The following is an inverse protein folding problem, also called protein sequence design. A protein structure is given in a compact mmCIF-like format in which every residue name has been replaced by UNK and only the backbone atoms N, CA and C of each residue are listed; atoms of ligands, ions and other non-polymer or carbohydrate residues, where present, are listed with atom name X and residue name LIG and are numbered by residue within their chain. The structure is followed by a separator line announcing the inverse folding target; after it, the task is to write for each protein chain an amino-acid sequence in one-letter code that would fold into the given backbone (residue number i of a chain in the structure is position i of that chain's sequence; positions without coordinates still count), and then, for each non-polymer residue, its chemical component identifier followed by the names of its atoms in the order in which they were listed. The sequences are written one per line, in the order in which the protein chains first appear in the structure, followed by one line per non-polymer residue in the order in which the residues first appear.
data_IF_206353634575
#
_entry.id   IF_206353634575
#
_cell.length_a   1.000
_cell.length_b   1.000
_cell.length_c   1.000
_cell.angle_alpha   90.00
_cell.angle_beta   90.00
_cell.angle_gamma   90.00
#
_symmetry.space_group_name_H-M   'P 1'
#
loop_
_entity.id
_entity.type
_entity.pdbx_description
1 polymer ?
#
# COMPACT_ATOMS: atom_id res chain seq x y z
N UNK A 1 -16.19 0.93 6.68
CA UNK A 1 -14.98 1.37 5.94
C UNK A 1 -14.21 2.59 6.62
N UNK A 2 -13.37 2.64 7.58
CA UNK A 2 -12.94 3.98 8.50
C UNK A 2 -11.50 4.28 7.24
N UNK A 3 -11.19 5.41 7.93
CA UNK A 3 -9.98 5.81 6.83
C UNK A 3 -8.96 5.30 6.63
N UNK A 4 -7.68 4.78 7.62
CA UNK A 4 -7.06 3.59 7.26
C UNK A 4 -7.39 2.23 6.46
N UNK A 5 -8.69 2.04 6.18
CA UNK A 5 -9.06 0.47 5.68
C UNK A 5 -8.89 1.18 4.03
N UNK A 6 -9.57 2.55 3.80
CA UNK A 6 -9.83 3.47 2.55
C UNK A 6 -9.04 3.48 1.98
N UNK A 7 -7.99 3.92 2.38
CA UNK A 7 -6.71 4.50 1.95
C UNK A 7 -5.70 3.18 1.78
N UNK A 8 -5.52 2.32 2.14
CA UNK A 8 -5.04 1.26 2.31
C UNK A 8 -5.68 0.49 0.50
N UNK A 9 -6.09 0.21 0.88
CA UNK A 9 -7.46 -0.68 -0.01
C UNK A 9 -7.49 0.62 -1.73
N UNK A 10 -7.66 1.94 -1.59
CA UNK A 10 -7.48 2.40 -2.79
C UNK A 10 -5.82 2.51 -2.75
N UNK A 11 -5.22 2.44 -2.34
CA UNK A 11 -3.20 2.67 -2.38
C UNK A 11 -3.49 0.97 -3.45
N UNK A 12 -3.91 -0.02 -2.83
CA UNK A 12 -3.57 -1.22 -3.67
C UNK A 12 -4.43 -1.43 -4.69
N UNK A 13 -5.25 -0.31 -5.19
CA UNK A 13 -6.19 -0.91 -6.47
C UNK A 13 -5.66 -0.15 -7.63
N UNK A 14 -5.05 0.96 -6.90
CA UNK A 14 -3.71 1.74 -7.74
C UNK A 14 -2.86 1.42 -8.04
N UNK A 15 -2.53 0.53 -7.44
CA UNK A 15 -0.66 -0.66 -7.94
C UNK A 15 -0.96 -1.07 -8.35
N UNK A 16 -2.21 -2.16 -8.73
CA UNK A 16 -2.05 -3.41 -9.40
C UNK A 16 -2.91 -2.40 -11.34
N UNK A 17 -2.86 -1.48 -11.06
CA UNK A 17 -2.72 -0.84 -12.97
C UNK A 17 -3.93 -1.75 -13.88
N UNK A 18 -4.20 -2.35 -13.37
CA UNK A 18 -5.60 -2.33 -14.06
C UNK A 18 -7.08 -1.95 -14.23
N UNK A 19 -6.70 -0.85 -14.40
CA UNK A 19 -8.12 -0.02 -14.41
C UNK A 19 -8.44 1.33 -15.15
N UNK A 20 -9.35 1.07 -15.82
CA UNK A 20 -9.65 2.68 -16.69
C UNK A 20 -9.50 4.11 -15.85
N UNK A 21 -9.19 4.89 -16.45
CA UNK A 21 -9.17 6.75 -16.40
C UNK A 21 -9.91 6.98 -15.43
N UNK A 22 -11.24 6.59 -16.03
CA UNK A 22 -12.44 7.22 -15.00
C UNK A 22 -12.67 6.66 -13.57
N UNK A 23 -11.90 5.39 -13.29
CA UNK A 23 -12.29 4.55 -12.38
C UNK A 23 -11.29 4.89 -11.54
N UNK A 24 -9.74 5.33 -12.03
CA UNK A 24 -8.52 6.21 -11.19
C UNK A 24 -9.04 7.26 -10.55
N UNK A 25 -9.48 8.06 -11.43
CA UNK A 25 -10.17 9.23 -10.98
C UNK A 25 -11.34 9.79 -9.84
N UNK A 26 -12.20 8.42 -9.67
CA UNK A 26 -13.16 8.81 -8.85
C UNK A 26 -13.01 7.98 -7.98
N UNK A 27 -11.73 7.02 -7.96
CA UNK A 27 -10.93 6.25 -6.31
C UNK A 27 -10.32 7.51 -5.93
N UNK A 28 -8.98 8.27 -6.41
CA UNK A 28 -8.75 9.48 -6.03
C UNK A 28 -9.66 10.73 -4.97
N UNK A 29 -10.50 10.59 -5.96
CA UNK A 29 -11.53 11.54 -5.20
C UNK A 29 -12.01 11.51 -4.06
N UNK A 30 -12.83 10.04 -3.97
CA UNK A 30 -13.21 9.33 -3.34
C UNK A 30 -12.30 9.49 -1.68
N UNK A 31 -10.84 8.82 -1.95
CA UNK A 31 -9.69 8.91 -0.85
C UNK A 31 -9.45 10.29 -1.14
N UNK A 32 -9.16 11.38 -1.30
CA UNK A 32 -9.51 13.03 -1.10
C UNK A 32 -10.38 13.43 0.00
N UNK A 33 -11.96 13.24 -0.32
CA UNK A 33 -12.91 13.39 0.57
C UNK A 33 -12.91 12.64 1.63
N UNK A 34 -12.33 11.36 1.77
CA UNK A 34 -11.97 10.65 2.92
C UNK A 34 -11.41 11.22 3.73
N UNK A 35 -9.77 11.46 3.29
CA UNK A 35 -9.00 12.52 3.79
C UNK A 35 -9.82 13.33 4.43
N UNK A 36 -10.51 14.42 3.53
CA UNK A 36 -11.07 15.64 4.24
C UNK A 36 -12.25 15.44 5.12
N UNK A 37 -12.60 14.29 5.66
CA UNK A 37 -13.57 13.91 6.67
C UNK A 37 -15.48 14.05 5.87
N UNK A 38 -15.09 14.31 4.81
CA UNK A 38 -16.21 14.06 3.77
C UNK A 38 -17.01 13.20 3.04
N UNK A 39 -16.44 11.86 3.51
CA UNK A 39 -16.90 10.63 3.01
C UNK A 39 -18.49 10.83 2.40
N UNK A 40 -18.58 10.12 1.45
CA UNK A 40 -19.92 9.85 1.16
C UNK A 40 -20.25 8.54 1.62
N UNK A 41 -21.48 7.91 2.08
CA UNK A 41 -22.17 6.85 2.41
C UNK A 41 -22.14 6.08 1.18
N UNK A 42 -22.38 6.27 0.00
CA UNK A 42 -22.40 5.70 -1.02
C UNK A 42 -21.10 4.59 -1.69
N UNK A 43 -20.09 6.04 -1.23
CA UNK A 43 -18.75 5.87 -1.77
C UNK A 43 -18.36 4.86 -1.28
N UNK A 44 -18.06 4.61 0.17
CA UNK A 44 -18.23 3.80 1.37
C UNK A 44 -18.66 2.58 1.36
N UNK A 45 -19.91 2.69 0.62
CA UNK A 45 -20.87 1.40 1.07
C UNK A 45 -20.05 0.26 -0.83
N UNK A 46 -19.81 1.40 -1.76
CA UNK A 46 -18.92 0.66 -2.94
C UNK A 46 -17.81 0.30 -2.85
N UNK A 47 -16.70 1.00 -2.04
CA UNK A 47 -15.57 0.12 -1.92
C UNK A 47 -15.43 -0.79 -0.50
N UNK A 48 -16.78 -1.05 0.48
CA UNK A 48 -17.16 -2.21 1.08
C UNK A 48 -17.26 -3.09 0.14
N UNK A 49 -18.75 -3.45 -0.66
CA UNK A 49 -18.69 -4.07 -1.36
C UNK A 49 -17.87 -4.92 -2.56
N UNK A 50 -17.06 -3.58 -3.33
CA UNK A 50 -15.50 -3.99 -3.99
C UNK A 50 -14.58 -4.65 -3.23
N UNK A 51 -14.17 -4.23 -2.07
CA UNK A 51 -13.51 -4.76 -1.14
C UNK A 51 -14.24 -6.47 -0.82
N UNK A 52 -15.41 -6.42 -0.33
CA UNK A 52 -16.04 -7.99 0.06
C UNK A 52 -15.59 -8.61 -1.72
N UNK A 53 -16.31 -8.06 -2.54
CA UNK A 53 -16.43 -9.12 -3.94
C UNK A 53 -14.65 -9.69 -4.36
N UNK A 54 -13.33 -8.63 -4.28
CA UNK A 54 -12.41 -9.02 -4.23
C UNK A 54 -11.84 -10.49 -3.47
N UNK A 55 -11.96 -9.89 -2.30
CA UNK A 55 -11.49 -11.12 -0.71
C UNK A 55 -12.66 -12.27 -0.89
N UNK A 56 -13.75 -12.01 -1.40
CA UNK A 56 -14.81 -12.76 -1.17
C UNK A 56 -15.06 -13.82 -2.57
N UNK A 57 -13.93 -13.62 -3.37
CA UNK A 57 -13.61 -15.21 -4.66
C UNK A 57 -12.77 -15.31 -3.89
N UNK A 58 -11.93 -15.39 -2.61
CA UNK A 58 -11.49 -16.39 -1.99
C UNK A 58 -11.84 -17.52 -0.95
N UNK A 59 -12.04 -18.83 -1.17
CA UNK A 59 -12.79 -19.48 -0.23
C UNK A 59 -12.51 -18.85 0.89
N UNK A 60 -13.51 -18.94 1.92
CA UNK A 60 -13.35 -19.07 3.54
C UNK A 60 -11.85 -19.55 3.68
N UNK A 61 -11.84 -18.85 3.88
CA UNK A 61 -10.05 -18.76 4.79
C UNK A 61 -9.97 -20.07 5.94
N UNK A 62 -9.29 -21.37 5.24
CA UNK A 62 -9.50 -22.46 6.04
C UNK A 62 -9.00 -22.02 7.27
N UNK A 63 -9.73 -22.50 8.77
CA UNK A 63 -9.59 -21.64 9.75
C UNK A 63 -7.54 -21.40 9.96
N UNK A 64 -7.51 -20.65 9.72
CA UNK A 64 -5.95 -20.34 10.27
C UNK A 64 -5.05 -20.53 11.28
N UNK A 65 -4.98 -22.19 11.48
CA UNK A 65 -4.13 -22.46 12.39
C UNK A 65 -3.31 -21.11 12.99
N UNK A 66 -2.57 -21.08 14.03
CA UNK A 66 -2.01 -20.04 15.07
C UNK A 66 -0.44 -19.95 14.41
N UNK A 67 -0.40 -20.37 13.23
CA UNK A 67 0.78 -20.54 12.49
C UNK A 67 1.41 -19.14 11.55
N UNK A 68 0.67 -18.03 11.97
CA UNK A 68 0.99 -16.81 11.06
C UNK A 68 2.03 -15.91 11.70
N UNK A 69 2.72 -16.35 13.09
CA UNK A 69 3.82 -15.63 13.70
C UNK A 69 4.66 -15.50 13.13
N UNK A 70 5.23 -17.02 12.34
CA UNK A 70 6.83 -17.28 11.73
C UNK A 70 6.99 -16.40 10.70
N UNK A 71 6.08 -16.37 9.40
CA UNK A 71 6.16 -15.53 8.42
C UNK A 71 5.89 -13.91 8.51
N UNK A 72 5.43 -13.94 9.61
CA UNK A 72 5.53 -12.54 10.10
C UNK A 72 6.33 -11.91 10.35
N UNK A 73 7.34 -12.57 11.23
CA UNK A 73 8.56 -12.41 11.74
C UNK A 73 9.85 -12.79 10.84
N UNK A 74 9.70 -13.32 10.01
CA UNK A 74 10.63 -13.57 8.65
C UNK A 74 10.40 -12.19 7.57
N UNK A 75 9.24 -11.72 7.07
CA UNK A 75 9.09 -10.86 6.77
C UNK A 75 9.57 -9.34 7.19
N UNK A 76 9.15 -9.11 8.67
CA UNK A 76 9.68 -8.12 9.22
C UNK A 76 11.29 -7.68 9.12
N UNK A 77 12.40 -9.24 8.98
CA UNK A 77 13.57 -9.36 9.31
C UNK A 77 13.75 -8.77 7.42
N UNK A 78 12.81 -9.09 6.76
CA UNK A 78 13.82 -8.99 5.58
C UNK A 78 12.77 -7.56 5.24
N UNK A 79 12.13 -6.99 5.54
CA UNK A 79 11.76 -5.39 5.29
C UNK A 79 13.14 -4.55 6.21
N UNK A 80 13.19 -5.12 7.45
CA UNK A 80 14.54 -4.12 8.06
C UNK A 80 16.16 -4.64 7.09
N UNK A 81 16.36 -5.39 6.77
CA UNK A 81 17.29 -5.99 5.58
C UNK A 81 16.94 -4.98 4.62
N UNK A 82 15.85 -4.71 3.45
CA UNK A 82 16.32 -3.93 2.96
C UNK A 82 16.26 -2.28 3.01
N UNK A 83 15.31 -1.92 4.10
CA UNK A 83 15.94 -0.31 4.62
C UNK A 83 17.20 -0.09 5.24
N UNK A 84 17.93 -1.29 5.40
CA UNK A 84 19.49 -0.75 5.77
C UNK A 84 19.66 -0.69 4.33
N UNK A 85 20.02 -1.67 3.81
CA UNK A 85 20.26 -2.07 2.46
C UNK A 85 20.27 -0.11 1.16
N UNK A 86 18.88 0.03 1.50
CA UNK A 86 18.49 1.43 0.54
C UNK A 86 19.30 2.36 1.21
N UNK A 87 19.65 2.62 2.80
CA UNK A 87 19.73 3.55 3.19
C UNK A 87 21.43 3.63 2.96
N UNK A 88 22.29 2.17 2.89
CA UNK A 88 23.28 2.41 3.02
C UNK A 88 24.20 2.19 1.25
N UNK A 89 23.16 2.26 0.20
CA UNK A 89 23.02 2.68 -0.97
C UNK A 89 23.25 4.03 -1.33
N UNK A 90 22.20 4.48 -0.53
CA UNK A 90 21.95 6.47 -0.57
C UNK A 90 23.08 6.83 -0.26
N UNK A 91 23.96 6.26 0.73
CA UNK A 91 24.76 7.03 1.21
C UNK A 91 26.25 6.95 0.14
N UNK A 92 26.23 5.77 0.10
CA UNK A 92 27.05 5.44 -1.34
C UNK A 92 27.19 6.30 -2.51
N UNK A 93 25.52 6.70 -2.56
CA UNK A 93 25.37 7.63 -3.54
C UNK A 93 25.39 9.49 -3.19
N UNK A 94 25.56 9.60 -2.13
CA UNK A 94 26.06 11.05 -1.80
C UNK A 94 27.36 11.00 -1.69
N UNK A 95 28.51 9.91 -1.10
CA UNK A 95 29.86 9.99 -1.03
C UNK A 95 30.49 10.12 -2.50
N UNK A 96 29.60 9.17 -3.28
CA UNK A 96 30.40 9.03 -4.84
C UNK A 96 30.10 10.91 -5.47
N UNK A 97 29.09 11.34 -5.28
CA UNK A 97 28.64 12.61 -5.62
C UNK A 97 29.55 14.17 -5.22
N UNK A 98 29.88 13.71 -3.78
CA UNK A 98 30.70 14.60 -3.21
C UNK A 98 32.15 13.95 -3.77
N UNK A 99 32.81 13.21 -4.23
CA UNK A 99 33.68 12.83 -4.16
C UNK A 99 33.96 14.06 -6.21
N UNK A 100 33.07 13.25 -7.14
CA UNK A 100 32.99 13.52 -8.25
C UNK A 100 32.77 15.69 -8.22
N UNK A 101 32.49 16.07 -7.41
CA UNK A 101 32.22 17.68 -7.07
C UNK A 101 33.65 18.05 -6.57
N UNK A 102 34.46 17.25 -5.68
CA UNK A 102 35.74 17.52 -5.45
C UNK A 102 36.63 17.71 -6.93
N UNK A 103 36.24 16.71 -7.91
CA UNK A 103 36.82 16.14 -9.00
C UNK A 103 37.26 17.23 -9.85
N UNK A 104 36.06 18.10 -10.06
CA UNK A 104 35.70 18.89 -11.23
C UNK A 104 36.40 20.18 -10.91
#
# INVERSE_FOLDING_TARGET
MDLPEVELFVAQLLDTGEMNSDTRDDLERILSEARAGQSHPDDLAYLRAFHARIFSTLPPAPDLEPGLDEGAADLRAEIEQLRAELDAARQQIVDLEARLAERG
#
